data_IF_900118989263
#
_entry.id   IF_900118989263
#
_cell.length_a   1.000
_cell.length_b   1.000
_cell.length_c   1.000
_cell.angle_alpha   90.00
_cell.angle_beta   90.00
_cell.angle_gamma   90.00
#
_symmetry.space_group_name_H-M   'P 1'
#
loop_
_entity.id
_entity.type
_entity.pdbx_description
1 polymer ?
#
# COMPACT_ATOMS: atom_id res chain seq x y z
N UNK A 1 1.07 -20.46 -7.83
CA UNK A 1 -0.76 -19.73 -8.64
C UNK A 1 -1.13 -18.85 -9.14
N UNK A 2 -0.27 -18.03 -9.50
CA UNK A 2 -0.73 -16.61 -9.96
C UNK A 2 -0.27 -16.12 -11.76
N UNK A 3 0.14 -17.48 -12.40
CA UNK A 3 0.55 -17.26 -13.98
C UNK A 3 0.08 -17.13 -14.74
N UNK A 4 -1.21 -16.42 -14.99
CA UNK A 4 -1.52 -16.73 -16.40
C UNK A 4 -3.23 -16.06 -16.52
N UNK A 5 -3.57 -15.09 -15.66
CA UNK A 5 -4.99 -14.16 -15.51
C UNK A 5 -4.32 -12.89 -14.87
N UNK A 6 -3.54 -12.54 -15.04
CA UNK A 6 -3.22 -10.89 -14.50
C UNK A 6 -4.39 -9.72 -15.71
N UNK A 7 -4.70 -9.60 -16.57
CA UNK A 7 -5.86 -8.84 -17.09
C UNK A 7 -7.01 -9.20 -16.64
N UNK A 8 -7.28 -10.41 -16.37
CA UNK A 8 -8.73 -10.92 -15.58
C UNK A 8 -8.74 -10.12 -14.30
N UNK A 9 -8.02 -10.35 -13.65
CA UNK A 9 -8.12 -9.68 -12.17
C UNK A 9 -8.05 -8.38 -12.15
N UNK A 10 -7.29 -7.53 -13.18
CA UNK A 10 -7.65 -6.44 -13.55
C UNK A 10 -8.82 -6.18 -13.88
N UNK A 11 -9.20 -6.40 -14.98
CA UNK A 11 -10.22 -6.49 -15.45
C UNK A 11 -11.80 -6.62 -14.24
N UNK A 12 -11.23 -7.62 -13.62
CA UNK A 12 -12.06 -7.73 -11.62
C UNK A 12 -12.15 -6.55 -11.25
N UNK A 13 -10.94 -6.00 -10.91
CA UNK A 13 -10.92 -5.05 -10.03
C UNK A 13 -11.47 -3.76 -10.20
N UNK A 14 -10.81 -3.31 -11.74
CA UNK A 14 -11.51 -2.47 -12.51
C UNK A 14 -13.34 -2.45 -12.70
N UNK A 15 -13.70 -3.42 -12.58
CA UNK A 15 -15.29 -3.41 -12.72
C UNK A 15 -15.80 -3.27 -11.55
N UNK A 16 -15.11 -3.78 -10.39
CA UNK A 16 -15.93 -3.52 -9.11
C UNK A 16 -15.24 -2.13 -8.39
N UNK A 17 -14.13 -1.55 -9.37
CA UNK A 17 -14.39 -0.12 -8.83
C UNK A 17 -15.57 0.80 -9.54
N UNK A 18 -15.45 0.47 -10.69
CA UNK A 18 -16.73 1.14 -11.82
C UNK A 18 -17.63 0.78 -10.75
N UNK A 19 -18.39 -0.43 -10.51
CA UNK A 19 -19.41 -0.12 -9.65
C UNK A 19 -19.70 0.25 -8.77
N UNK A 20 -18.38 0.35 -7.97
CA UNK A 20 -18.33 0.98 -6.68
C UNK A 20 -18.67 2.94 -6.85
N UNK A 21 -18.20 3.19 -8.18
CA UNK A 21 -18.28 4.72 -8.08
C UNK A 21 -20.48 4.36 -8.87
N UNK A 22 -20.45 4.00 -9.37
CA UNK A 22 -22.01 3.83 -9.98
C UNK A 22 -22.98 3.83 -8.78
N UNK A 23 -22.66 2.76 -8.54
CA UNK A 23 -23.75 2.58 -6.99
C UNK A 23 -23.71 3.40 -6.25
N UNK A 24 -22.44 4.19 -5.23
CA UNK A 24 -22.23 5.64 -5.11
C UNK A 24 -23.15 6.66 -5.43
N UNK A 25 -22.80 6.69 -6.84
CA UNK A 25 -23.53 8.07 -7.41
C UNK A 25 -25.20 7.96 -7.20
N UNK A 26 -25.48 6.74 -7.79
CA UNK A 26 -27.06 6.22 -7.61
C UNK A 26 -27.83 6.62 -6.42
N UNK A 27 -27.09 5.87 -5.43
CA UNK A 27 -27.47 6.14 -3.87
C UNK A 27 -27.39 7.55 -3.73
N UNK A 28 -26.20 8.23 -3.86
CA UNK A 28 -26.71 9.51 -3.53
C UNK A 28 -27.43 10.57 -4.30
N UNK A 29 -27.85 10.25 -5.30
CA UNK A 29 -28.82 10.57 -6.39
C UNK A 29 -30.37 9.98 -5.50
N UNK A 30 -30.14 9.27 -4.84
CA UNK A 30 -31.80 8.46 -4.27
C UNK A 30 -31.56 9.37 -2.92
N UNK A 31 -30.91 10.03 -2.62
CA UNK A 31 -30.56 10.48 -1.17
C UNK A 31 -30.42 9.93 0.05
N UNK A 32 -29.89 8.80 -0.22
CA UNK A 32 -29.18 8.02 1.15
C UNK A 32 -27.77 8.71 1.66
N UNK A 33 -27.53 9.79 1.00
CA UNK A 33 -26.36 10.55 2.08
C UNK A 33 -25.27 9.72 1.77
N UNK A 34 -24.57 10.31 3.33
CA UNK A 34 -23.44 9.23 3.53
C UNK A 34 -23.46 7.68 3.17
N UNK A 35 -24.38 6.57 3.71
CA UNK A 35 -24.76 5.76 3.24
C UNK A 35 -24.73 4.94 1.94
N UNK A 36 -24.50 6.20 0.93
CA UNK A 36 -24.34 6.04 -0.08
C UNK A 36 -22.80 4.93 -0.54
N UNK A 37 -21.65 5.34 0.36
CA UNK A 37 -20.28 4.89 0.17
C UNK A 37 -20.52 3.31 0.77
N UNK A 38 -21.16 3.16 2.03
CA UNK A 38 -21.38 1.81 2.43
C UNK A 38 -21.85 1.18 1.13
N UNK A 39 -23.09 1.50 0.58
CA UNK A 39 -23.95 0.98 -0.48
C UNK A 39 -22.76 0.17 -1.70
N UNK A 40 -21.84 1.65 -2.26
CA UNK A 40 -20.92 0.91 -3.32
C UNK A 40 -20.07 0.09 -3.08
N UNK A 41 -19.41 0.71 -1.81
CA UNK A 41 -18.42 -0.56 -1.21
C UNK A 41 -19.17 -2.47 -1.15
N UNK A 42 -20.21 -2.43 -0.35
CA UNK A 42 -20.65 -3.79 -0.79
C UNK A 42 -21.31 -4.35 -1.69
N UNK A 43 -21.73 -3.27 -2.86
CA UNK A 43 -22.00 -3.83 -4.64
C UNK A 43 -21.08 -4.29 -5.29
N UNK A 44 -19.50 -3.56 -4.72
CA UNK A 44 -18.67 -3.45 -5.60
C UNK A 44 -17.76 -4.90 -5.08
N UNK A 45 -17.88 -5.53 -3.94
CA UNK A 45 -17.41 -6.58 -3.05
C UNK A 45 -17.88 -7.55 -3.68
N UNK A 46 -19.38 -7.58 -3.42
CA UNK A 46 -20.09 -8.99 -3.94
C UNK A 46 -19.72 -9.26 -5.45
N UNK A 47 -19.69 -7.53 -6.51
CA UNK A 47 -19.52 -8.10 -7.87
C UNK A 47 -18.39 -8.77 -8.16
N UNK A 48 -17.28 -8.66 -7.27
CA UNK A 48 -16.02 -8.62 -7.12
C UNK A 48 -15.57 -10.61 -6.90
N UNK A 49 -17.22 -10.90 -5.78
CA UNK A 49 -16.46 -12.15 -5.38
C UNK A 49 -17.78 -12.89 -6.40
N UNK A 50 -18.57 -12.47 -7.05
CA UNK A 50 -19.41 -13.15 -8.13
C UNK A 50 -18.79 -13.47 -9.47
N UNK A 51 -17.99 -12.58 -9.51
CA UNK A 51 -17.07 -12.77 -11.06
C UNK A 51 -15.83 -13.38 -10.52
N UNK A 52 -15.42 -12.84 -9.57
CA UNK A 52 -14.01 -14.06 -9.37
C UNK A 52 -14.18 -15.31 -8.71
N UNK A 53 -15.46 -15.51 -8.31
CA UNK A 53 -15.69 -17.36 -8.34
C UNK A 53 -16.27 -17.97 -9.76
N UNK A 54 -17.11 -16.96 -10.34
CA UNK A 54 -17.16 -17.82 -11.77
C UNK A 54 -16.23 -17.79 -12.55
N UNK A 55 -15.25 -16.83 -12.50
CA UNK A 55 -14.00 -17.09 -13.29
C UNK A 55 -13.04 -17.89 -12.77
N UNK A 56 -12.58 -17.70 -11.69
CA UNK A 56 -11.72 -18.33 -10.71
C UNK A 56 -12.10 -19.87 -10.15
N UNK A 57 -13.22 -20.07 -9.75
CA UNK A 57 -13.62 -21.00 -8.82
C UNK A 57 -14.25 -22.89 -9.53
N UNK A 58 -13.66 -22.67 -11.32
CA UNK A 58 -13.68 -23.75 -11.97
C UNK A 58 -12.48 -24.70 -11.19
N UNK A 59 -13.04 -26.45 -10.77
CA UNK A 59 -11.97 -27.35 -10.41
C UNK A 59 -11.19 -27.88 -10.84
N UNK A 60 -10.51 -27.20 -12.03
CA UNK A 60 -9.68 -27.91 -12.83
C UNK A 60 -8.52 -27.49 -12.23
N UNK A 61 -8.00 -27.04 -10.84
CA UNK A 61 -6.75 -26.67 -10.52
C UNK A 61 -5.93 -26.82 -9.49
N UNK A 62 -6.64 -28.03 -8.66
CA UNK A 62 -6.46 -29.18 -7.90
C UNK A 62 -4.87 -29.81 -8.37
N UNK A 63 -3.64 -29.49 -8.76
CA UNK A 63 -2.60 -30.36 -9.17
C UNK A 63 -2.55 -31.43 -8.28
N UNK A 64 -3.12 -32.74 -8.99
CA UNK A 64 -2.92 -34.07 -8.39
C UNK A 64 -1.85 -34.53 -8.08
N UNK A 65 -0.52 -33.92 -7.49
CA UNK A 65 0.94 -33.98 -7.68
C UNK A 65 1.31 -33.85 -6.45
N UNK A 66 0.79 -32.97 -5.75
CA UNK A 66 1.23 -32.49 -3.90
C UNK A 66 1.12 -33.55 -3.16
N UNK A 67 2.55 -34.25 -3.35
CA UNK A 67 2.49 -35.37 -2.27
C UNK A 67 2.41 -35.02 -0.77
N UNK A 68 1.81 -36.00 -0.29
CA UNK A 68 1.32 -35.59 1.66
C UNK A 68 2.63 -35.13 2.29
N UNK A 69 3.59 -35.31 1.76
CA UNK A 69 4.70 -34.25 2.55
C UNK A 69 5.01 -33.04 2.26
N UNK A 70 4.72 -32.21 0.77
CA UNK A 70 4.69 -31.49 -0.10
C UNK A 70 3.39 -30.36 0.95
N UNK A 71 2.53 -30.98 1.10
CA UNK A 71 0.99 -30.44 1.08
C UNK A 71 1.76 -29.88 2.48
N UNK A 72 2.17 -30.29 3.79
CA UNK A 72 2.29 -29.52 4.92
C UNK A 72 3.42 -28.30 4.86
N UNK A 73 4.48 -29.03 3.97
CA UNK A 73 5.56 -27.40 3.73
C UNK A 73 4.81 -26.46 3.02
N UNK A 74 4.10 -26.69 2.00
CA UNK A 74 2.90 -25.84 1.59
C UNK A 74 2.10 -25.14 1.92
N UNK A 75 1.60 -25.86 3.34
CA UNK A 75 0.40 -25.56 4.32
C UNK A 75 0.92 -24.20 5.25
N UNK A 76 2.23 -24.58 5.65
CA UNK A 76 3.39 -23.59 6.52
C UNK A 76 3.59 -22.24 5.70
N UNK A 77 4.14 -22.43 4.60
CA UNK A 77 4.19 -21.46 4.17
C UNK A 77 3.09 -20.57 3.43
N UNK A 78 2.01 -20.93 3.04
CA UNK A 78 0.54 -20.09 2.82
C UNK A 78 0.03 -19.50 4.19
N UNK A 79 0.39 -20.41 5.62
CA UNK A 79 -0.16 -20.13 6.46
C UNK A 79 0.63 -18.45 7.10
N UNK A 80 2.06 -18.89 6.96
CA UNK A 80 3.08 -17.97 7.47
C UNK A 80 3.06 -16.52 6.52
N UNK A 81 2.20 -16.80 5.00
CA UNK A 81 2.04 -15.49 4.04
C UNK A 81 0.96 -14.95 4.36
N UNK A 82 -0.24 -15.59 4.74
CA UNK A 82 -1.04 -15.27 5.53
C UNK A 82 -1.37 -14.14 6.47
N UNK A 83 -0.31 -14.96 7.53
CA UNK A 83 -0.63 -14.26 8.93
C UNK A 83 0.42 -13.26 8.80
N UNK A 84 1.41 -12.80 8.21
CA UNK A 84 2.01 -11.90 7.39
C UNK A 84 1.79 -10.65 7.16
N UNK A 85 1.07 -11.13 5.92
CA UNK A 85 0.32 -10.30 5.31
C UNK A 85 -0.82 -9.59 6.02
N UNK A 86 -1.74 -10.29 6.77
CA UNK A 86 -2.82 -9.22 7.96
C UNK A 86 -1.97 -8.62 8.88
N UNK A 87 -1.22 -9.10 9.63
CA UNK A 87 -0.13 -8.50 10.43
C UNK A 87 0.13 -6.74 8.87
N UNK A 88 0.77 -6.84 8.11
CA UNK A 88 0.98 -6.38 7.51
C UNK A 88 0.32 -4.77 7.24
N UNK A 89 -0.91 -5.64 6.74
CA UNK A 89 -2.03 -4.75 6.31
C UNK A 89 -2.70 -4.27 7.99
N UNK A 90 -2.77 -4.75 8.71
CA UNK A 90 -3.16 -4.23 9.76
C UNK A 90 -2.06 -2.97 10.61
N UNK A 91 -0.91 -2.92 10.27
CA UNK A 91 0.07 -2.32 11.04
C UNK A 91 -0.42 -0.99 9.62
N UNK A 92 -0.30 -1.44 8.44
CA UNK A 92 -0.47 -0.36 7.01
C UNK A 92 -1.45 0.40 7.41
N UNK A 93 -2.77 -0.06 8.36
CA UNK A 93 -4.01 0.77 8.72
C UNK A 93 -3.49 1.64 9.47
N UNK A 94 -2.89 0.71 10.85
CA UNK A 94 -2.38 1.77 11.79
C UNK A 94 -1.64 2.41 11.43
N UNK A 95 -0.74 2.66 10.59
CA UNK A 95 0.14 3.90 9.97
C UNK A 95 -0.35 5.10 9.84
N UNK A 96 -1.82 4.43 8.72
CA UNK A 96 -1.85 5.24 7.99
C UNK A 96 -3.36 6.04 8.48
N UNK A 97 -4.25 5.25 9.02
CA UNK A 97 -5.43 5.82 9.71
C UNK A 97 -5.51 6.75 11.31
N UNK A 98 -4.43 6.17 12.14
CA UNK A 98 -3.96 6.78 13.29
C UNK A 98 -3.22 8.39 13.29
N UNK A 99 -2.95 8.83 12.52
CA UNK A 99 -2.51 10.14 11.97
C UNK A 99 -3.89 11.21 12.00
N UNK A 100 -5.05 10.76 10.82
CA UNK A 100 -6.30 11.46 10.58
C UNK A 100 -7.19 11.36 12.00
N UNK A 101 -6.91 10.25 12.66
CA UNK A 101 -7.84 10.66 14.20
C UNK A 101 -6.85 11.41 15.10
N UNK A 102 -5.53 11.51 15.10
CA UNK A 102 -5.12 12.31 15.85
C UNK A 102 -4.95 13.66 15.38
N UNK A 103 -4.77 14.28 14.18
CA UNK A 103 -5.37 15.20 13.72
C UNK A 103 -6.41 15.90 13.86
N UNK A 104 -7.66 14.88 13.92
CA UNK A 104 -9.16 14.98 14.02
C UNK A 104 -8.94 15.36 15.77
N UNK A 105 -8.47 14.60 16.64
CA UNK A 105 -8.64 15.29 17.86
C UNK A 105 -7.93 16.14 18.57
N UNK A 106 -6.56 16.75 17.80
CA UNK A 106 -6.14 18.34 17.97
C UNK A 106 -6.94 19.46 17.82
N UNK A 107 -8.12 19.01 16.74
CA UNK A 107 -9.34 20.06 16.66
C UNK A 107 -8.65 20.84 15.92
N UNK A 108 -7.80 20.89 14.36
CA UNK A 108 -7.42 21.31 13.85
C UNK A 108 -8.27 21.12 12.05
N UNK A 109 -9.33 21.15 12.04
CA UNK A 109 -10.31 20.49 10.54
C UNK A 109 -9.59 20.77 9.48
N UNK A 110 -9.15 22.39 9.56
CA UNK A 110 -8.68 22.97 8.18
C UNK A 110 -6.95 22.39 8.18
N UNK A 111 -6.21 21.70 8.98
CA UNK A 111 -5.06 21.05 9.12
C UNK A 111 -5.39 19.59 8.51
N UNK A 112 -6.16 19.08 8.78
CA UNK A 112 -6.55 18.04 8.95
C UNK A 112 -7.53 17.40 7.26
N UNK A 113 -7.98 18.30 6.93
CA UNK A 113 -8.74 17.91 5.27
C UNK A 113 -7.40 18.63 4.74
N UNK A 114 -6.40 19.44 4.48
CA UNK A 114 -5.24 19.77 4.09
C UNK A 114 -4.67 18.54 3.83
N UNK A 115 -4.10 17.62 4.86
CA UNK A 115 -3.67 16.35 5.26
C UNK A 115 -4.25 15.37 4.32
N UNK A 116 -5.68 15.12 3.97
CA UNK A 116 -6.61 14.09 3.84
C UNK A 116 -6.17 14.04 1.93
N UNK A 117 -6.66 15.58 1.68
CA UNK A 117 -6.88 15.61 0.16
C UNK A 117 -4.81 15.56 -0.19
N UNK A 118 -3.96 15.73 0.43
CA UNK A 118 -2.33 15.57 -0.17
C UNK A 118 -2.03 14.07 -0.01
N UNK A 119 -2.55 13.31 1.07
CA UNK A 119 -2.67 11.97 1.15
C UNK A 119 -3.70 11.06 0.19
N UNK A 120 -4.58 11.62 -0.25
CA UNK A 120 -5.01 10.80 -0.75
C UNK A 120 -4.63 11.14 -2.63
N UNK A 121 -4.51 11.96 -2.86
CA UNK A 121 -3.60 12.45 -4.63
C UNK A 121 -2.24 11.62 -4.08
N UNK A 122 -1.40 12.14 -3.09
CA UNK A 122 0.05 11.16 -3.41
C UNK A 122 -0.08 9.67 -3.30
N UNK A 123 -0.86 8.96 -2.60
CA UNK A 123 -1.45 7.65 -2.58
C UNK A 123 -1.94 6.81 -3.95
N UNK A 124 -2.18 7.36 -5.22
CA UNK A 124 -2.51 7.26 -6.22
C UNK A 124 -1.16 6.99 -7.27
N UNK A 125 -0.14 7.61 -7.54
CA UNK A 125 1.16 6.95 -7.77
C UNK A 125 1.86 5.57 -7.03
N UNK A 126 1.51 5.71 -5.87
CA UNK A 126 2.03 4.46 -4.94
C UNK A 126 1.29 3.24 -5.04
N UNK A 127 0.20 3.51 -5.40
CA UNK A 127 -0.80 2.44 -6.07
C UNK A 127 -0.48 1.76 -7.31
N UNK A 128 -0.79 2.51 -8.13
CA UNK A 128 -0.16 2.59 -9.57
C UNK A 128 1.31 1.44 -9.25
N UNK A 129 2.02 2.04 -8.86
CA UNK A 129 3.40 1.13 -8.76
C UNK A 129 3.17 -0.19 -7.89
N UNK A 130 2.73 -0.22 -7.04
CA UNK A 130 2.36 -1.24 -6.11
C UNK A 130 1.51 -2.42 -7.49
N UNK A 131 0.97 -2.10 -8.12
CA UNK A 131 0.33 -2.70 -9.05
C UNK A 131 0.84 -3.23 -10.35
N UNK A 132 1.86 -2.55 -10.17
CA UNK A 132 2.70 -2.55 -12.20
C UNK A 132 4.08 -3.73 -10.98
N UNK A 133 4.61 -3.39 -10.23
CA UNK A 133 5.16 -4.21 -8.87
C UNK A 133 4.70 -5.72 -9.03
N UNK A 134 3.49 -5.63 -8.58
CA UNK A 134 3.15 -7.29 -8.33
C UNK A 134 3.47 -8.58 -8.85
N UNK A 135 3.84 -8.19 -10.11
CA UNK A 135 4.48 -9.36 -10.87
C UNK A 135 5.73 -9.66 -10.79
N UNK A 136 6.23 -9.08 -9.72
CA UNK A 136 7.65 -9.43 -9.21
C UNK A 136 7.69 -10.60 -8.19
N UNK A 137 6.57 -10.55 -7.57
CA UNK A 137 6.81 -11.60 -6.41
C UNK A 137 6.88 -13.08 -7.36
N UNK A 138 5.76 -13.07 -8.37
CA UNK A 138 6.02 -14.51 -9.03
C UNK A 138 7.17 -14.43 -10.53
N UNK A 139 7.94 -13.46 -10.07
CA UNK A 139 9.62 -13.65 -11.20
C UNK A 139 10.42 -13.66 -10.36
N UNK A 140 10.43 -13.32 -8.85
CA UNK A 140 11.07 -13.64 -7.81
C UNK A 140 11.34 -14.84 -7.71
N UNK A 141 9.99 -15.71 -7.34
CA UNK A 141 9.80 -17.12 -6.87
C UNK A 141 11.13 -17.76 -7.71
N UNK A 142 11.29 -17.83 -8.99
CA UNK A 142 12.13 -18.32 -9.47
C UNK A 142 14.27 -18.11 -9.23
N UNK A 143 14.50 -17.66 -8.34
CA UNK A 143 15.68 -16.96 -8.23
C UNK A 143 16.03 -18.10 -7.07
N UNK A 144 17.41 -18.50 -7.70
CA UNK A 144 18.19 -19.21 -6.65
C UNK A 144 19.28 -18.97 -6.52
N UNK A 145 19.79 -18.20 -7.14
CA UNK A 145 20.99 -17.34 -6.94
C UNK A 145 21.17 -15.30 -6.52
N UNK A 146 22.38 -15.82 -5.66
CA UNK A 146 22.11 -14.39 -5.18
C UNK A 146 22.77 -13.07 -5.80
N UNK A 147 23.49 -13.23 -7.07
CA UNK A 147 23.75 -12.64 -8.08
C UNK A 147 22.79 -11.78 -8.89
N UNK A 148 21.68 -12.94 -9.12
CA UNK A 148 20.03 -12.61 -9.66
C UNK A 148 19.16 -11.35 -8.86
N UNK A 149 19.13 -11.78 -7.50
CA UNK A 149 18.26 -11.20 -6.79
C UNK A 149 18.75 -10.02 -6.51
N UNK A 150 20.37 -9.67 -6.62
CA UNK A 150 20.78 -8.20 -6.61
C UNK A 150 20.56 -7.67 -7.98
N UNK A 151 20.83 -8.01 -9.04
CA UNK A 151 20.59 -7.41 -10.00
C UNK A 151 19.36 -6.89 -10.35
N UNK A 152 18.20 -8.34 -10.05
CA UNK A 152 17.06 -7.79 -10.25
C UNK A 152 16.56 -6.29 -9.42
N UNK A 153 16.98 -6.62 -7.63
CA UNK A 153 16.73 -6.08 -7.10
C UNK A 153 16.87 -4.09 -7.99
N UNK A 154 18.27 -4.16 -7.94
CA UNK A 154 18.54 -3.19 -8.43
C UNK A 154 17.61 -2.02 -9.74
N UNK A 155 17.32 -2.62 -10.69
CA UNK A 155 16.54 -2.92 -11.85
C UNK A 155 15.56 -2.36 -11.66
N UNK A 156 14.85 -2.80 -10.85
CA UNK A 156 13.56 -3.16 -10.58
C UNK A 156 13.41 -1.61 -9.48
N UNK A 157 14.34 -1.27 -8.53
CA UNK A 157 14.52 0.19 -7.69
C UNK A 157 14.74 1.49 -8.61
N UNK A 158 15.78 0.73 -9.72
CA UNK A 158 15.55 2.19 -10.30
C UNK A 158 14.30 2.11 -10.91
N UNK A 159 14.08 1.51 -11.44
CA UNK A 159 12.28 1.91 -12.33
C UNK A 159 11.53 2.05 -11.80
N UNK A 160 11.40 1.53 -10.32
CA UNK A 160 10.54 2.38 -8.99
C UNK A 160 11.07 4.05 -8.85
N UNK A 161 12.12 4.52 -9.09
CA UNK A 161 12.56 5.89 -8.56
C UNK A 161 12.06 6.47 -9.73
N UNK A 162 12.32 6.17 -11.35
CA UNK A 162 12.23 6.33 -12.10
C UNK A 162 11.09 7.24 -12.54
N UNK A 163 9.70 6.32 -12.11
CA UNK A 163 8.33 6.31 -12.16
C UNK A 163 8.10 7.28 -11.08
N UNK A 164 8.62 6.98 -10.24
CA UNK A 164 8.07 7.44 -8.97
C UNK A 164 7.98 9.23 -8.84
N UNK A 165 9.08 9.87 -8.78
CA UNK A 165 9.35 11.20 -8.95
C UNK A 165 8.96 12.00 -9.85
N UNK A 166 8.15 11.70 -11.49
CA UNK A 166 7.47 11.79 -11.95
C UNK A 166 5.98 12.07 -11.74
N UNK A 167 5.67 10.76 -11.27
CA UNK A 167 4.45 10.39 -11.05
C UNK A 167 3.74 11.33 -9.73
N UNK A 168 4.85 11.53 -8.60
CA UNK A 168 4.40 12.33 -7.34
C UNK A 168 4.67 13.62 -7.41
N UNK A 169 5.59 14.13 -8.15
CA UNK A 169 5.17 15.72 -9.33
C UNK A 169 4.22 16.01 -9.37
N UNK A 170 3.39 15.36 -10.19
CA UNK A 170 2.52 15.70 -11.20
C UNK A 170 1.13 15.32 -9.67
N UNK A 171 1.35 14.32 -9.01
CA UNK A 171 0.64 14.33 -7.98
C UNK A 171 0.14 15.56 -6.94
N UNK A 172 1.56 15.81 -6.48
CA UNK A 172 1.66 17.02 -5.55
C UNK A 172 1.39 18.38 -6.07
N UNK A 173 1.14 18.34 -7.52
CA UNK A 173 0.71 19.65 -7.73
C UNK A 173 -0.76 19.94 -8.03
N UNK A 174 -1.53 18.51 -8.18
CA UNK A 174 -2.92 17.98 -7.89
C UNK A 174 -3.20 18.20 -6.70
N UNK A 175 -2.76 17.64 -5.75
CA UNK A 175 -3.13 18.20 -4.62
C UNK A 175 -3.04 19.60 -4.05
N UNK A 176 -1.97 20.02 -4.09
CA UNK A 176 -1.96 21.58 -3.89
C UNK A 176 -2.91 22.26 -4.43
N UNK A 177 -3.08 22.16 -5.88
CA UNK A 177 -4.52 22.72 -6.49
C UNK A 177 -5.75 22.14 -6.02
N UNK A 178 -5.84 20.72 -5.33
CA UNK A 178 -7.18 20.19 -4.62
C UNK A 178 -7.44 20.91 -3.43
N UNK A 179 -6.17 21.19 -2.68
CA UNK A 179 -6.62 22.60 -1.42
C UNK A 179 -7.78 23.71 -1.26
N UNK A 180 -7.10 23.91 -2.73
CA UNK A 180 -8.03 25.38 -2.96
C UNK A 180 -9.05 25.13 -3.52
N UNK A 181 -9.47 24.37 -4.94
CA UNK A 181 -10.60 23.95 -5.15
C UNK A 181 -11.55 23.56 -4.67
N UNK A 182 -11.01 22.00 -4.21
CA UNK A 182 -12.17 21.61 -3.66
C UNK A 182 -12.79 21.55 -2.08
N UNK A 183 -12.05 22.30 -1.10
CA UNK A 183 -12.12 22.58 0.06
C UNK A 183 -12.21 24.57 0.32
N UNK A 184 -11.72 25.36 -0.44
CA UNK A 184 -11.70 26.80 -0.25
C UNK A 184 -10.78 26.81 0.88
N UNK A 185 -9.36 26.03 1.36
CA UNK A 185 -9.09 26.48 2.09
C UNK A 185 -7.24 27.04 1.20
N UNK A 186 -6.15 28.00 1.99
CA UNK A 186 -5.25 28.05 1.44
C UNK A 186 -4.08 27.42 1.59
N UNK A 187 -3.69 26.71 0.01
CA UNK A 187 -3.22 25.74 -0.16
C UNK A 187 -1.94 25.92 1.38
N UNK A 188 -1.42 24.15 1.38
CA UNK A 188 -0.01 24.36 2.33
C UNK A 188 0.97 23.38 1.28
N UNK A 189 1.66 24.41 0.92
CA UNK A 189 2.99 23.37 0.50
C UNK A 189 4.00 22.97 1.31
N UNK A 190 3.99 22.77 2.36
CA UNK A 190 4.56 22.19 3.29
C UNK A 190 3.83 21.06 3.90
N UNK A 191 2.17 20.78 3.96
CA UNK A 191 2.35 19.44 4.04
C UNK A 191 2.11 18.49 2.94
N UNK A 192 2.01 19.40 1.68
CA UNK A 192 2.07 18.34 0.24
C UNK A 192 3.97 17.66 0.42
N UNK A 193 4.42 18.75 0.36
CA UNK A 193 6.35 18.47 0.79
C UNK A 193 5.80 16.89 1.49
N UNK A 194 5.90 17.43 2.65
CA UNK A 194 5.52 16.61 3.75
C UNK A 194 5.43 14.84 3.25
N UNK A 195 4.05 15.44 2.87
CA UNK A 195 3.37 13.70 2.39
C UNK A 195 3.96 12.94 1.58
N UNK A 196 4.34 14.14 0.31
CA UNK A 196 4.69 13.47 -1.09
C UNK A 196 6.20 12.64 -0.64
N UNK A 197 6.95 13.61 0.40
CA UNK A 197 8.73 12.77 0.70
C UNK A 197 8.24 11.64 1.15
N UNK A 198 7.43 11.73 2.54
CA UNK A 198 6.94 10.18 3.16
C UNK A 198 6.40 9.34 2.83
N UNK A 199 5.56 9.25 1.78
CA UNK A 199 5.17 8.44 0.17
C UNK A 199 6.38 7.90 -0.43
N UNK A 200 7.03 8.74 -1.07
CA UNK A 200 7.83 9.07 -2.45
C UNK A 200 8.98 7.99 -1.36
N UNK A 201 9.10 8.24 -0.50
CA UNK A 201 10.43 7.37 0.59
C UNK A 201 10.21 6.23 0.29
N UNK A 202 8.44 5.77 0.86
CA UNK A 202 8.11 4.83 0.88
C UNK A 202 7.52 4.01 -0.57
N UNK A 203 7.82 4.28 -1.18
CA UNK A 203 7.57 3.78 -2.69
C UNK A 203 8.84 2.78 -2.65
N UNK A 204 10.03 3.31 -2.22
CA UNK A 204 11.34 2.35 -2.52
C UNK A 204 11.31 0.93 -1.79
N UNK A 205 10.68 0.99 -1.06
CA UNK A 205 10.15 -0.17 0.24
C UNK A 205 9.39 -1.47 -1.14
N UNK A 206 8.99 -1.15 -2.15
CA UNK A 206 8.27 -1.75 -2.88
C UNK A 206 8.62 -2.76 -3.60
N UNK A 207 10.17 -2.61 -4.28
CA UNK A 207 11.33 -3.73 -4.73
C UNK A 207 11.51 -4.86 -4.03
N UNK A 208 11.99 -4.38 -2.61
CA UNK A 208 12.12 -5.42 -1.50
C UNK A 208 11.38 -6.13 -1.12
N UNK A 209 9.90 -5.53 -0.74
CA UNK A 209 9.29 -6.24 -0.59
C UNK A 209 8.32 -7.13 -1.12
N UNK A 210 8.26 -6.85 -2.23
CA UNK A 210 7.53 -8.40 -3.52
C UNK A 210 8.90 -9.14 -3.76
N UNK A 211 10.12 -8.94 -3.72
CA UNK A 211 11.15 -9.76 -4.19
C UNK A 211 11.14 -10.85 -2.95
N UNK A 212 11.43 -10.30 -1.80
CA UNK A 212 11.63 -10.77 -0.61
C UNK A 212 10.20 -11.95 -0.41
N UNK A 213 8.84 -11.17 -0.55
CA UNK A 213 7.88 -12.27 -0.53
C UNK A 213 7.47 -13.33 -1.86
N UNK A 214 8.18 -12.99 -2.66
CA UNK A 214 8.18 -13.93 -3.81
C UNK A 214 9.49 -15.41 -3.42
N UNK A 215 10.16 -14.71 -3.04
CA UNK A 215 11.47 -15.94 -2.63
C UNK A 215 11.22 -16.91 -1.40
N UNK A 216 9.64 -16.10 -0.56
CA UNK A 216 9.33 -16.96 0.47
C UNK A 216 9.38 -16.37 1.78
N UNK A 217 9.91 -15.01 1.93
CA UNK A 217 10.14 -14.05 3.31
C UNK A 217 9.84 -13.13 3.04
N UNK A 218 8.47 -13.03 3.43
CA UNK A 218 7.40 -11.34 3.38
C UNK A 218 7.47 -11.08 4.57
N UNK A 219 8.02 -11.76 5.81
CA UNK A 219 7.90 -11.58 7.13
C UNK A 219 9.40 -10.69 7.29
N UNK A 220 9.74 -10.64 6.18
CA UNK A 220 11.08 -9.00 6.28
C UNK A 220 10.53 -8.19 6.33
N UNK A 221 9.45 -7.66 5.36
CA UNK A 221 8.93 -6.44 5.53
C UNK A 221 8.60 -5.80 7.04
N UNK A 222 8.24 -6.69 7.86
CA UNK A 222 7.90 -6.57 9.44
C UNK A 222 8.85 -5.38 9.75
N UNK A 223 10.26 -5.94 9.37
CA UNK A 223 11.35 -5.19 10.08
C UNK A 223 11.91 -3.57 9.96
N UNK A 224 10.91 -3.12 9.26
CA UNK A 224 10.71 -1.62 9.03
C UNK A 224 9.48 -0.97 9.47
N UNK A 225 8.31 -1.83 9.06
CA UNK A 225 6.84 -1.71 9.55
C UNK A 225 6.57 -2.11 11.07
N UNK A 226 7.39 -2.52 11.77
CA UNK A 226 7.06 -2.60 13.29
C UNK A 226 7.62 -1.24 14.14
N UNK A 227 9.12 -1.05 13.69
CA UNK A 227 9.57 0.41 14.51
C UNK A 227 8.85 1.49 13.62
N UNK A 228 8.45 1.86 12.34
CA UNK A 228 7.79 2.36 12.12
C UNK A 228 6.21 2.84 12.91
N UNK A 229 5.38 1.63 12.42
CA UNK A 229 4.28 1.83 13.92
C UNK A 229 4.13 2.04 14.53
N UNK A 230 5.39 1.69 15.88
CA UNK A 230 6.15 2.31 17.55
C UNK A 230 5.96 3.77 17.09
N UNK A 231 7.05 4.16 16.17
CA UNK A 231 6.95 5.68 15.80
C UNK A 231 5.68 6.63 15.82
N UNK A 232 5.05 6.12 14.49
CA UNK A 232 3.84 7.09 14.19
C UNK A 232 2.79 6.90 15.50
N UNK A 233 2.89 5.80 16.57
CA UNK A 233 2.02 6.03 17.70
C UNK A 233 2.77 6.63 18.82
N UNK A 234 3.70 7.20 18.68
CA UNK A 234 4.74 7.78 19.88
C UNK A 234 4.19 9.11 19.22
N UNK A 235 4.53 9.35 17.61
CA UNK A 235 4.12 10.72 16.95
C UNK A 235 2.30 11.30 17.41
N UNK A 236 1.90 10.33 17.16
CA UNK A 236 0.39 10.72 18.18
C UNK A 236 0.19 11.28 19.08
N UNK A 237 1.12 10.45 20.08
CA UNK A 237 1.01 10.86 21.51
C UNK A 237 1.54 12.58 21.27
N UNK A 238 2.65 12.21 21.18
CA UNK A 238 3.32 14.10 21.29
C UNK A 238 2.73 14.71 20.45
N UNK A 239 1.69 14.81 19.00
CA UNK A 239 0.85 15.76 18.58
C UNK A 239 -0.26 16.18 19.69
N UNK A 240 -0.46 14.93 20.53
CA UNK A 240 -2.01 15.31 21.17
C UNK A 240 -1.42 16.43 22.41
N UNK A 241 -0.34 16.11 23.23
CA UNK A 241 0.32 16.48 24.42
C UNK A 241 0.66 18.07 23.95
N UNK A 242 1.27 17.96 22.63
CA UNK A 242 1.93 19.31 22.44
C UNK A 242 0.80 20.47 21.86
N UNK A 243 -0.59 19.94 21.48
CA UNK A 243 -1.82 20.27 20.55
C UNK A 243 -1.13 20.95 18.83
N UNK A 244 -0.31 20.05 18.75
CA UNK A 244 0.50 21.00 17.06
C UNK A 244 0.30 19.82 15.85
N UNK A 245 -0.66 19.79 15.66
CA UNK A 245 -0.92 18.94 14.34
C UNK A 245 0.22 18.56 13.37
N UNK A 246 0.87 19.86 12.98
CA UNK A 246 2.13 20.24 12.17
C UNK A 246 3.34 19.28 12.91
N UNK A 247 3.50 18.92 14.16
CA UNK A 247 4.46 18.49 14.60
C UNK A 247 4.60 16.94 14.64
N UNK A 248 2.77 16.49 14.97
CA UNK A 248 2.29 14.87 14.58
C UNK A 248 2.45 14.57 12.95
N UNK A 249 2.58 15.37 11.62
CA UNK A 249 2.57 15.02 10.78
C UNK A 249 4.15 15.20 10.40
N UNK A 250 5.21 16.11 10.83
CA UNK A 250 6.53 16.01 10.48
C UNK A 250 7.19 14.89 11.16
N UNK A 251 6.54 14.40 12.55
CA UNK A 251 7.43 13.29 13.18
C UNK A 251 6.92 12.14 12.14
N UNK A 252 5.72 11.92 11.64
CA UNK A 252 5.41 10.75 11.01
C UNK A 252 6.20 10.78 9.78
N UNK A 253 6.21 12.24 9.03
CA UNK A 253 6.97 11.72 7.63
C UNK A 253 8.42 11.56 7.99
N UNK A 254 8.95 12.00 8.43
CA UNK A 254 10.45 11.49 8.98
C UNK A 254 10.52 9.80 9.51
N UNK A 255 9.52 9.74 10.34
CA UNK A 255 9.70 8.19 10.53
C UNK A 255 9.29 7.67 9.84
N UNK A 256 8.74 7.84 8.54
CA UNK A 256 8.27 6.77 7.12
C UNK A 256 9.29 6.89 6.29
N UNK A 257 9.99 8.53 6.34
CA UNK A 257 10.92 8.48 5.30
C UNK A 257 12.15 7.42 5.54
N UNK A 258 12.78 7.79 6.72
CA UNK A 258 14.21 7.04 7.40
C UNK A 258 13.47 5.34 7.77
N UNK A 259 12.84 5.05 7.70
CA UNK A 259 12.50 3.41 8.00
C UNK A 259 12.73 2.97 6.57
N UNK A 260 11.70 3.80 5.91
CA UNK A 260 11.76 3.41 4.65
C UNK A 260 13.26 3.45 3.71
N UNK A 261 13.84 4.46 3.81
CA UNK A 261 15.19 4.54 3.39
C UNK A 261 16.45 3.48 3.86
N UNK A 262 16.33 3.51 5.42
CA UNK A 262 17.03 2.27 5.72
C UNK A 262 16.62 0.76 5.56
N UNK A 263 15.26 0.36 5.05
CA UNK A 263 15.06 -1.05 4.44
C UNK A 263 15.44 -0.95 3.23
N UNK A 264 14.81 0.00 2.24
CA UNK A 264 15.43 -0.12 0.99
C UNK A 264 17.21 -0.36 0.56
N UNK A 265 17.88 0.10 1.69
CA UNK A 265 19.34 0.60 1.69
C UNK A 265 20.27 -1.00 2.32
N UNK A 266 19.24 -1.05 3.27
CA UNK A 266 19.71 -3.10 3.85
C UNK A 266 19.10 -4.03 3.04
N UNK A 267 17.70 -3.92 2.53
CA UNK A 267 17.38 -5.09 1.70
C UNK A 267 18.17 -6.01 0.59
N UNK A 268 19.28 -5.15 0.25
CA UNK A 268 20.52 -6.50 -0.80
C UNK A 268 21.13 -7.19 0.13
N UNK A 269 21.27 -6.56 1.86
CA UNK A 269 21.67 -7.74 2.56
C UNK A 269 20.84 -9.31 2.79
N UNK A 270 19.44 -8.64 3.31
CA UNK A 270 18.13 -9.64 3.41
C UNK A 270 18.44 -10.43 2.21
N UNK A 271 18.63 -10.27 1.08
CA UNK A 271 18.44 -10.71 -0.49
C UNK A 271 19.30 -11.79 -0.20
N UNK A 272 20.94 -11.43 0.54
CA UNK A 272 21.62 -12.46 0.58
C UNK A 272 21.51 -13.13 1.66
N UNK A 273 20.75 -13.14 2.50
CA UNK A 273 20.65 -14.05 3.91
C UNK A 273 19.74 -15.03 3.30
N UNK A 274 19.00 -14.76 2.01
CA UNK A 274 17.42 -16.02 2.16
C UNK A 274 18.27 -16.78 0.85
N UNK A 275 18.84 -16.22 -0.51
CA UNK A 275 19.17 -17.11 -1.49
C UNK A 275 20.75 -17.58 -1.04
N UNK A 276 20.77 -18.20 -1.64
CA UNK A 276 22.37 -19.45 -1.51
C UNK A 276 23.14 -18.81 -2.25
#
# INVERSE_FOLDING_TARGET
>A
MGRSHFMRRTAILFLGGSIQLIATIASLESGFGIVSLGIGIISAGFLQFVIGFALEGQPSRNDPRLRRDESVSVKNTIILFMKTRLLVATLGLFITQLDRWGLGLIGNPSLLAKYDIATRFIMIPKIIIIALAAGLVADSSRLNDKSQGRLLLFRVQKLVIFATVPLLAAASVVAFLAQETAIGAVPSLLVVTLVAVAHGSNCLTIAPVNILSGIGRPDFELRYLLPLACVVAISYGVGIISGNGMVQISIWAGAMVISSIWFSVVSNKYINEVLS
#
